data_IF_683332591693
#
_entry.id   IF_683332591693
#
_cell.length_a   1.000
_cell.length_b   1.000
_cell.length_c   1.000
_cell.angle_alpha   90.00
_cell.angle_beta   90.00
_cell.angle_gamma   90.00
#
_symmetry.space_group_name_H-M   'P 1'
#
loop_
_entity.id
_entity.type
_entity.pdbx_description
1 polymer ?
#
# COMPACT_ATOMS: atom_id res chain seq x y z
N UNK A 1 -21.47 -1.29 -4.47
CA UNK A 1 -20.40 -0.94 -4.70
C UNK A 1 -19.40 -2.17 -3.95
N UNK A 2 -18.71 -2.80 -5.03
CA UNK A 2 -17.98 -3.63 -4.50
C UNK A 2 -16.77 -3.24 -3.27
N UNK A 3 -16.42 -3.74 -2.83
CA UNK A 3 -15.58 -3.79 -1.29
C UNK A 3 -14.57 -3.46 -2.01
N UNK A 4 -13.85 -3.47 -3.06
CA UNK A 4 -12.35 -3.27 -3.54
C UNK A 4 -12.43 -2.04 -4.06
N UNK A 5 -13.36 -1.49 -4.65
CA UNK A 5 -14.09 -0.05 -5.02
C UNK A 5 -13.67 0.28 -3.52
N UNK A 6 -14.49 0.33 -2.42
CA UNK A 6 -14.26 0.90 -1.25
C UNK A 6 -12.77 1.10 -0.66
N UNK A 7 -12.07 0.19 -0.85
CA UNK A 7 -11.15 -0.07 -0.20
C UNK A 7 -9.92 0.85 -1.21
N UNK A 8 -9.98 1.22 -2.34
CA UNK A 8 -9.33 2.10 -3.38
C UNK A 8 -10.23 3.34 -2.77
N UNK A 9 -10.84 4.00 -2.71
CA UNK A 9 -11.70 4.99 -2.23
C UNK A 9 -10.83 5.34 -1.11
N UNK A 10 -10.41 4.51 -0.12
CA UNK A 10 -10.03 5.12 0.77
C UNK A 10 -8.70 5.39 0.93
N UNK A 11 -7.87 4.80 -0.02
CA UNK A 11 -6.08 4.39 -0.28
C UNK A 11 -6.33 6.24 -0.23
N UNK A 12 -6.13 7.35 -1.15
CA UNK A 12 -5.93 8.40 -1.07
C UNK A 12 -5.95 9.29 0.57
N UNK A 13 -6.61 8.95 1.13
CA UNK A 13 -7.09 9.47 2.50
C UNK A 13 -5.98 9.19 3.39
N UNK A 14 -5.67 7.41 3.67
CA UNK A 14 -4.88 7.11 3.79
C UNK A 14 -3.24 7.09 3.62
N UNK A 15 -3.20 7.53 2.68
CA UNK A 15 -1.64 7.79 2.61
C UNK A 15 -1.06 9.29 3.36
N UNK A 16 -1.47 9.97 3.27
CA UNK A 16 -1.22 11.58 3.95
C UNK A 16 -1.22 10.99 5.04
N UNK A 17 -1.90 9.98 5.90
CA UNK A 17 -1.99 9.83 7.45
C UNK A 17 -0.78 8.75 7.57
N UNK A 18 -0.81 8.46 7.13
CA UNK A 18 0.57 6.76 7.00
C UNK A 18 2.12 7.68 7.06
N UNK A 19 1.74 8.46 5.95
CA UNK A 19 3.49 9.48 5.71
C UNK A 19 3.52 9.99 7.32
N UNK A 20 2.61 11.05 7.31
CA UNK A 20 2.53 11.56 8.82
C UNK A 20 3.18 10.89 10.12
N UNK A 21 2.24 9.50 10.38
CA UNK A 21 2.49 9.04 11.31
C UNK A 21 4.15 8.37 11.07
N UNK A 22 4.95 8.05 10.30
CA UNK A 22 6.12 7.52 10.11
C UNK A 22 6.53 8.76 10.31
N UNK A 23 6.57 10.07 9.68
CA UNK A 23 7.75 10.63 10.20
C UNK A 23 7.54 11.54 11.72
N UNK A 24 6.09 11.47 12.17
CA UNK A 24 6.12 11.81 13.83
C UNK A 24 6.71 10.80 14.63
N UNK A 25 6.66 9.10 14.51
CA UNK A 25 7.33 8.42 14.91
C UNK A 25 8.77 8.16 14.85
N UNK A 26 9.25 8.71 13.69
CA UNK A 26 10.40 8.29 12.94
C UNK A 26 10.41 6.82 12.84
N UNK A 27 9.41 6.07 12.27
CA UNK A 27 9.43 4.84 11.73
C UNK A 27 10.23 4.95 10.67
N UNK A 28 10.82 3.91 10.12
CA UNK A 28 11.23 3.28 8.72
C UNK A 28 10.27 2.86 8.14
N UNK A 29 8.79 2.45 8.79
CA UNK A 29 8.36 1.12 8.38
C UNK A 29 6.88 1.74 8.73
N UNK A 30 5.86 1.91 7.69
CA UNK A 30 4.14 2.24 8.13
C UNK A 30 2.85 1.33 7.50
N UNK A 31 2.09 0.48 7.93
CA UNK A 31 0.85 0.08 7.62
C UNK A 31 0.30 0.17 8.12
N UNK A 32 -1.27 0.17 6.94
CA UNK A 32 -2.77 0.55 7.57
C UNK A 32 -3.88 -0.64 6.31
N UNK A 33 -4.54 -1.03 7.29
CA UNK A 33 -5.42 -1.64 6.22
C UNK A 33 -6.37 -0.72 5.68
N UNK A 34 -6.58 -1.21 4.12
CA UNK A 34 -7.62 -0.45 3.65
C UNK A 34 -9.47 -0.92 3.64
N UNK A 35 -9.42 -2.22 3.73
CA UNK A 35 -10.48 -3.23 3.89
C UNK A 35 -10.17 -4.79 3.44
N UNK A 36 -11.21 -5.67 3.67
CA UNK A 36 -11.30 -6.76 3.59
C UNK A 36 -12.07 -6.94 2.27
N UNK A 37 -11.47 -7.84 1.39
CA UNK A 37 -12.46 -8.60 0.39
C UNK A 37 -12.66 -10.41 1.19
N UNK A 38 -13.69 -10.63 0.13
CA UNK A 38 -13.92 -12.27 0.29
C UNK A 38 -13.44 -12.58 -1.17
N UNK A 39 -12.44 -13.52 -1.32
CA UNK A 39 -12.01 -14.18 -2.23
C UNK A 39 -12.00 -15.75 -2.38
N UNK A 40 -13.03 -16.07 -3.08
CA UNK A 40 -13.39 -17.96 -3.34
C UNK A 40 -13.50 -18.41 -1.52
N UNK A 41 -14.28 -17.14 -0.78
CA UNK A 41 -15.07 -17.53 0.75
C UNK A 41 -14.04 -17.72 1.82
N UNK A 42 -12.93 -17.06 1.28
CA UNK A 42 -11.56 -16.54 1.98
C UNK A 42 -11.14 -15.03 1.91
N UNK A 43 -11.31 -14.21 3.31
CA UNK A 43 -10.61 -13.10 3.87
C UNK A 43 -9.60 -12.55 2.93
N UNK A 44 -9.64 -11.63 1.98
CA UNK A 44 -8.27 -11.00 1.62
C UNK A 44 -7.95 -9.55 2.03
N UNK A 45 -7.26 -9.38 3.41
CA UNK A 45 -6.83 -7.89 3.58
C UNK A 45 -5.78 -7.36 2.40
N UNK A 46 -6.53 -6.10 2.06
CA UNK A 46 -6.04 -5.10 1.38
C UNK A 46 -5.62 -4.05 2.56
N UNK A 47 -4.26 -3.80 2.27
CA UNK A 47 -3.20 -2.87 2.72
C UNK A 47 -2.67 -1.90 1.94
N UNK A 48 -2.33 -0.68 2.96
CA UNK A 48 -1.66 0.04 2.09
C UNK A 48 0.28 0.24 2.92
N UNK A 49 1.30 -0.05 2.25
CA UNK A 49 2.40 0.18 2.99
C UNK A 49 2.85 1.67 2.97
N UNK A 50 3.59 2.18 3.19
CA UNK A 50 5.51 2.98 2.85
C UNK A 50 6.19 3.19 4.08
N UNK A 51 7.45 2.36 3.32
CA UNK A 51 8.67 2.22 3.62
C UNK A 51 9.98 2.68 3.09
N UNK A 52 10.78 3.03 3.87
CA UNK A 52 11.93 3.88 3.77
C UNK A 52 13.27 2.85 3.46
N UNK A 53 12.89 1.44 3.42
CA UNK A 53 13.83 0.80 3.17
C UNK A 53 13.50 0.08 1.61
N UNK A 54 14.72 0.53 0.90
CA UNK A 54 14.56 0.02 -0.89
C UNK A 54 14.56 -0.90 -1.17
N UNK A 55 14.67 -1.83 -0.19
CA UNK A 55 14.98 -3.53 -0.29
C UNK A 55 13.06 -4.15 -0.24
N UNK A 56 12.34 -3.18 0.26
CA UNK A 56 10.95 -3.38 0.41
C UNK A 56 9.84 -3.05 -0.77
N UNK A 57 10.56 -2.02 -1.64
CA UNK A 57 10.02 -1.57 -2.60
C UNK A 57 9.97 -2.80 -3.91
N UNK A 58 8.01 -2.92 -3.65
CA UNK A 58 8.13 -4.02 -5.03
C UNK A 58 8.47 -3.48 -6.20
N UNK A 59 9.69 -4.10 -6.81
CA UNK A 59 10.34 -4.20 -7.87
C UNK A 59 11.09 -2.68 -8.20
N UNK A 60 12.16 -3.31 -8.21
CA UNK A 60 13.25 -2.23 -9.23
C UNK A 60 12.55 -1.90 -10.36
N UNK A 61 12.54 -0.44 -10.72
CA UNK A 61 12.19 0.01 -11.99
C UNK A 61 13.26 -0.30 -13.49
N UNK A 62 14.17 -1.34 -12.98
CA UNK A 62 15.14 -1.88 -14.03
C UNK A 62 14.64 -2.76 -15.20
N UNK A 63 13.20 -2.77 -15.08
CA UNK A 63 12.98 -3.52 -16.29
C UNK A 63 12.06 -2.21 -17.45
N UNK A 64 12.56 -0.99 -17.73
CA UNK A 64 12.08 -0.25 -18.46
C UNK A 64 13.61 -0.19 -19.16
N UNK A 65 14.61 -1.07 -19.65
CA UNK A 65 15.19 -0.86 -21.04
C UNK A 65 14.78 -0.37 -22.36
N UNK A 66 14.77 0.93 -22.78
CA UNK A 66 14.38 1.22 -23.89
C UNK A 66 14.74 -0.20 -24.74
N UNK A 67 14.19 -0.52 -25.89
CA UNK A 67 14.36 -1.67 -26.95
C UNK A 67 14.35 -0.52 -27.56
N UNK A 68 15.96 -0.77 -28.71
CA UNK A 68 16.46 -0.29 -29.10
C UNK A 68 16.52 -1.00 -30.44
#
# INVERSE_FOLDING_TARGET
MSEAIKAAERAPNAIEHLIREMLEAKATDNVIGLGELELEGKPLQIQLVVTMNQEDFLDDDSIISDDD
#
